data_IF_669032419128
#
_entry.id   IF_669032419128
#
_cell.length_a   1.000
_cell.length_b   1.000
_cell.length_c   1.000
_cell.angle_alpha   90.00
_cell.angle_beta   90.00
_cell.angle_gamma   90.00
#
_symmetry.space_group_name_H-M   'P 1'
#
loop_
_entity.id
_entity.type
_entity.pdbx_description
1 polymer ?
#
# COMPACT_ATOMS: atom_id res chain seq x y z
N UNK A 1 14.66 -10.88 19.89
CA UNK A 1 14.61 -10.93 18.26
C UNK A 1 13.65 -9.57 17.96
N UNK A 2 13.47 -9.09 16.85
CA UNK A 2 12.39 -8.12 16.73
C UNK A 2 11.71 -8.62 16.00
N UNK A 3 9.99 -8.40 16.39
CA UNK A 3 9.03 -9.40 16.51
C UNK A 3 7.54 -8.32 15.89
N UNK A 4 6.84 -9.00 15.51
CA UNK A 4 5.90 -8.25 14.51
C UNK A 4 4.36 -8.33 15.58
N UNK A 5 4.03 -7.59 16.52
CA UNK A 5 3.18 -8.32 17.83
C UNK A 5 1.63 -7.01 18.09
N UNK A 6 1.94 -6.25 17.38
CA UNK A 6 0.43 -5.33 17.02
C UNK A 6 -0.63 -5.31 15.91
N UNK A 7 -1.06 -7.18 16.01
CA UNK A 7 -1.67 -7.22 14.31
C UNK A 7 -3.35 -7.77 15.19
N UNK A 8 -3.88 -7.34 14.09
CA UNK A 8 -5.59 -7.89 14.70
C UNK A 8 -5.73 -9.54 14.16
N UNK A 9 -6.80 -10.09 14.60
CA UNK A 9 -7.03 -11.19 15.04
C UNK A 9 -6.89 -11.75 13.17
N UNK A 10 -7.47 -11.05 12.46
CA UNK A 10 -7.64 -11.36 10.96
C UNK A 10 -6.36 -11.23 10.26
N UNK A 11 -5.19 -10.70 10.74
CA UNK A 11 -4.13 -10.84 10.15
C UNK A 11 -3.13 -12.04 10.37
N UNK A 12 -3.34 -12.14 12.03
CA UNK A 12 -2.66 -13.94 12.18
C UNK A 12 -3.62 -14.83 11.59
N UNK A 13 -4.68 -14.60 11.19
CA UNK A 13 -5.43 -15.63 10.41
C UNK A 13 -4.85 -15.54 8.60
N UNK A 14 -4.73 -14.43 7.81
CA UNK A 14 -4.03 -14.06 6.91
C UNK A 14 -2.67 -14.96 6.79
N UNK A 15 -1.40 -14.54 7.77
CA UNK A 15 -0.55 -15.00 8.36
C UNK A 15 -0.36 -16.53 8.22
N UNK A 16 -1.04 -17.36 8.77
CA UNK A 16 -0.63 -18.29 9.02
C UNK A 16 -1.82 -19.25 7.35
N UNK A 17 -2.53 -18.66 6.56
CA UNK A 17 -2.95 -19.24 5.65
C UNK A 17 -2.18 -18.73 4.64
N UNK A 18 -1.05 -17.30 4.28
CA UNK A 18 0.22 -17.80 3.47
C UNK A 18 1.06 -19.04 3.72
N UNK A 19 1.11 -19.38 5.08
CA UNK A 19 2.57 -20.56 5.23
C UNK A 19 1.74 -21.87 4.91
N UNK A 20 0.30 -22.01 4.86
CA UNK A 20 -0.71 -23.54 4.43
C UNK A 20 -0.42 -23.49 2.58
N UNK A 21 0.98 -23.70 2.24
CA UNK A 21 1.23 -23.69 1.32
C UNK A 21 0.37 -25.00 0.44
N UNK A 22 0.39 -26.03 0.83
CA UNK A 22 -0.15 -27.13 0.20
C UNK A 22 -2.23 -27.25 0.15
N UNK A 23 -2.29 -26.17 1.01
CA UNK A 23 -3.66 -25.44 1.27
C UNK A 23 -4.30 -26.97 2.37
N UNK A 24 -3.79 -27.57 2.72
CA UNK A 24 -4.32 -28.50 3.69
C UNK A 24 -5.60 -28.04 4.90
N UNK A 25 -4.94 -26.56 5.09
CA UNK A 25 -5.61 -26.10 6.51
C UNK A 25 -4.59 -26.57 7.69
N UNK A 26 -3.50 -27.20 7.85
CA UNK A 26 -2.40 -27.27 8.76
C UNK A 26 -1.13 -26.84 8.34
N UNK A 27 -0.53 -26.49 9.13
CA UNK A 27 0.89 -26.03 9.22
C UNK A 27 2.04 -27.13 9.45
N UNK A 28 2.91 -27.77 9.20
CA UNK A 28 4.07 -28.49 9.67
C UNK A 28 5.33 -27.78 9.24
N UNK A 29 6.44 -28.93 9.40
CA UNK A 29 7.90 -28.52 9.31
C UNK A 29 8.58 -27.62 8.11
N UNK A 30 7.97 -28.38 6.97
CA UNK A 30 7.75 -27.93 5.54
C UNK A 30 7.96 -26.54 5.25
N UNK A 31 6.42 -25.81 6.11
CA UNK A 31 5.75 -25.06 5.56
C UNK A 31 6.10 -23.49 6.63
N UNK A 32 6.79 -24.00 8.20
CA UNK A 32 7.05 -23.04 8.57
C UNK A 32 8.08 -23.50 9.53
N UNK A 33 9.17 -22.68 10.24
CA UNK A 33 9.56 -23.17 11.18
C UNK A 33 9.25 -22.23 12.64
N UNK A 34 8.39 -22.70 13.10
CA UNK A 34 7.92 -22.82 14.31
C UNK A 34 8.43 -23.24 15.42
N UNK A 35 8.85 -21.90 16.78
CA UNK A 35 9.29 -21.85 17.71
C UNK A 35 8.11 -22.02 18.65
N UNK A 36 8.45 -22.45 20.14
CA UNK A 36 7.42 -21.97 21.16
C UNK A 36 8.04 -22.30 22.47
N UNK A 37 8.06 -21.79 23.97
CA UNK A 37 8.91 -21.99 24.87
C UNK A 37 7.86 -22.59 25.60
N UNK A 38 7.45 -23.69 25.84
CA UNK A 38 6.81 -24.47 27.03
C UNK A 38 7.90 -25.50 27.35
N UNK A 39 8.10 -25.83 28.76
CA UNK A 39 8.45 -27.23 29.35
C UNK A 39 8.44 -28.40 28.65
N UNK A 40 9.53 -28.34 27.95
CA UNK A 40 9.34 -30.12 27.08
C UNK A 40 8.35 -30.69 27.63
N UNK A 41 7.04 -30.70 26.46
CA UNK A 41 5.94 -31.62 25.48
C UNK A 41 5.67 -31.33 24.00
N UNK A 42 6.55 -32.14 23.76
CA UNK A 42 6.10 -31.92 22.14
C UNK A 42 4.80 -31.79 21.60
N UNK A 43 4.36 -31.33 20.41
CA UNK A 43 2.44 -31.68 20.35
C UNK A 43 1.94 -32.94 19.80
N UNK A 44 0.98 -33.18 19.71
CA UNK A 44 0.36 -34.18 19.16
C UNK A 44 1.16 -35.16 18.34
N UNK A 45 2.26 -35.92 18.72
CA UNK A 45 3.33 -36.69 18.33
C UNK A 45 3.84 -36.00 17.16
N UNK A 46 3.93 -35.33 15.77
CA UNK A 46 3.68 -35.29 14.37
C UNK A 46 4.41 -33.76 14.16
N UNK A 47 4.20 -32.69 15.08
CA UNK A 47 4.17 -31.52 15.10
C UNK A 47 3.95 -30.36 13.41
N UNK A 48 2.41 -31.18 13.83
CA UNK A 48 1.12 -30.20 12.22
C UNK A 48 0.28 -29.60 13.52
N UNK A 49 -0.39 -28.41 13.16
CA UNK A 49 -0.97 -27.59 13.99
C UNK A 49 -1.64 -27.10 12.51
N UNK A 50 -3.45 -27.03 13.33
CA UNK A 50 -4.68 -26.20 12.34
C UNK A 50 -4.29 -25.38 12.25
N UNK A 51 -4.58 -24.61 10.78
CA UNK A 51 -4.19 -22.98 10.37
C UNK A 51 -4.97 -22.10 11.77
N UNK A 52 -6.28 -22.32 12.29
CA UNK A 52 -6.85 -21.53 13.46
C UNK A 52 -6.54 -21.29 14.77
N UNK A 53 -5.72 -22.89 15.01
CA UNK A 53 -4.92 -23.31 16.48
C UNK A 53 -4.05 -22.39 16.48
N UNK A 54 -3.06 -21.99 15.03
CA UNK A 54 -1.63 -21.51 15.19
C UNK A 54 -1.68 -20.26 14.97
N UNK A 55 -2.82 -19.47 14.32
CA UNK A 55 -3.31 -17.94 14.43
C UNK A 55 -3.65 -17.51 16.05
N UNK A 56 -4.49 -18.65 16.53
CA UNK A 56 -4.78 -18.37 17.88
C UNK A 56 -3.53 -18.16 18.56
N UNK A 57 -2.70 -19.29 18.47
CA UNK A 57 -1.35 -19.21 19.23
C UNK A 57 -0.21 -18.22 19.50
N UNK A 58 -0.22 -17.70 17.92
CA UNK A 58 0.76 -16.51 17.77
C UNK A 58 -0.56 -15.24 18.18
N UNK A 59 -1.76 -15.15 18.27
CA UNK A 59 -2.32 -13.69 18.61
C UNK A 59 -1.96 -13.84 20.14
N UNK A 60 -2.05 -15.30 20.80
CA UNK A 60 -1.83 -14.86 22.25
C UNK A 60 -0.43 -15.49 22.42
N UNK A 61 0.53 -14.85 21.59
CA UNK A 61 2.52 -14.58 22.04
C UNK A 61 2.84 -15.99 22.72
N UNK A 62 2.00 -17.13 22.26
CA UNK A 62 2.67 -19.08 22.83
C UNK A 62 3.59 -19.26 21.83
N UNK A 63 3.47 -18.99 20.50
CA UNK A 63 4.76 -19.20 19.55
C UNK A 63 5.13 -17.91 18.48
N UNK A 64 6.20 -18.28 17.71
CA UNK A 64 6.86 -17.56 16.80
C UNK A 64 7.22 -18.07 15.69
N UNK A 65 7.25 -17.29 14.41
CA UNK A 65 7.82 -18.19 13.01
C UNK A 65 9.18 -17.32 12.70
N UNK A 66 10.18 -17.91 12.37
CA UNK A 66 11.25 -17.35 12.09
C UNK A 66 11.65 -17.65 10.96
N UNK A 67 12.54 -17.38 9.64
CA UNK A 67 12.88 -17.68 8.66
C UNK A 67 12.14 -18.47 7.40
N UNK A 68 11.27 -17.67 6.86
CA UNK A 68 10.29 -18.09 6.36
C UNK A 68 10.68 -18.41 5.01
N UNK A 69 10.66 -19.36 3.86
CA UNK A 69 10.28 -19.33 2.48
C UNK A 69 10.24 -18.03 1.88
N UNK A 70 11.32 -17.81 0.83
CA UNK A 70 10.98 -16.23 -0.25
C UNK A 70 9.62 -16.10 -0.50
N UNK A 71 8.46 -17.42 -0.82
CA UNK A 71 7.27 -17.41 -1.64
C UNK A 71 6.12 -17.00 -0.55
N UNK A 72 6.52 -17.40 0.98
CA UNK A 72 5.59 -17.46 1.87
C UNK A 72 6.08 -16.04 1.98
N UNK A 73 7.11 -15.15 2.45
CA UNK A 73 7.57 -14.23 3.00
C UNK A 73 6.86 -12.72 2.01
N UNK A 74 6.80 -13.52 0.67
CA UNK A 74 6.17 -12.24 -0.32
C UNK A 74 4.66 -12.28 -0.31
N UNK A 75 4.28 -13.65 -0.25
CA UNK A 75 2.59 -13.66 -0.03
C UNK A 75 2.37 -12.53 1.23
N UNK A 76 3.19 -12.83 2.41
CA UNK A 76 2.90 -11.82 3.23
C UNK A 76 3.31 -10.45 3.28
N UNK A 77 4.56 -10.41 2.91
CA UNK A 77 4.51 -8.86 2.55
C UNK A 77 3.74 -8.28 1.41
N UNK A 78 2.92 -9.01 0.47
CA UNK A 78 1.69 -8.38 -0.38
C UNK A 78 0.62 -7.95 0.27
N UNK A 79 0.26 -9.16 1.13
CA UNK A 79 -0.66 -9.08 2.09
C UNK A 79 -0.99 -7.42 2.72
N UNK A 80 0.70 -7.52 3.80
CA UNK A 80 0.64 -5.80 4.25
C UNK A 80 0.47 -4.26 3.87
N UNK A 81 1.38 -4.75 2.61
CA UNK A 81 1.61 -3.51 1.18
C UNK A 81 0.19 -3.18 1.43
N UNK A 82 -1.11 -4.27 0.97
CA UNK A 82 -2.29 -3.90 0.47
C UNK A 82 -3.21 -3.63 1.82
N UNK A 83 -2.92 -4.25 3.08
CA UNK A 83 -3.61 -3.17 3.98
C UNK A 83 -3.68 -1.58 4.28
N UNK A 84 -3.14 -0.90 3.80
CA UNK A 84 -3.48 0.73 3.20
C UNK A 84 -4.28 0.26 2.02
N UNK A 85 -4.78 -0.15 1.31
CA UNK A 85 -6.04 -0.06 0.27
C UNK A 85 -7.05 -0.46 0.93
N UNK A 86 -7.95 -0.20 1.16
CA UNK A 86 -8.67 -0.35 1.39
C UNK A 86 -9.52 -0.75 -0.13
N UNK A 87 -9.86 -1.78 -0.52
CA UNK A 87 -11.00 -1.99 -1.46
C UNK A 87 -12.14 -3.45 -1.82
N UNK A 88 -12.83 -2.27 -2.32
CA UNK A 88 -14.08 -3.45 -3.20
C UNK A 88 -14.19 -3.70 -4.09
N UNK A 89 -12.35 -4.06 -4.40
CA UNK A 89 -12.31 -4.63 -5.94
C UNK A 89 -10.42 -5.50 -6.00
N UNK A 90 -10.42 -6.16 -6.90
CA UNK A 90 -9.29 -6.90 -6.61
C UNK A 90 -7.95 -6.22 -7.83
N UNK A 91 -7.02 -5.64 -6.98
CA UNK A 91 -5.65 -5.34 -7.95
C UNK A 91 -4.60 -6.05 -8.25
N UNK A 92 -4.92 -6.84 -9.31
CA UNK A 92 -4.54 -8.05 -9.83
C UNK A 92 -2.58 -6.79 -10.73
N UNK A 93 -2.19 -7.02 -9.91
CA UNK A 93 -0.57 -7.09 -10.18
C UNK A 93 -0.03 -5.69 -10.32
N UNK A 94 1.09 -5.61 -10.39
CA UNK A 94 2.42 -4.48 -10.58
C UNK A 94 1.85 -3.32 -10.16
N UNK A 95 2.42 -3.05 -8.62
CA UNK A 95 3.28 -2.10 -7.93
C UNK A 95 4.70 -2.63 -7.33
N UNK A 96 5.79 -2.69 -7.72
CA UNK A 96 7.04 -3.17 -7.52
C UNK A 96 7.33 -2.31 -5.86
N UNK A 97 6.82 -1.47 -5.65
CA UNK A 97 7.12 -0.63 -4.76
C UNK A 97 5.67 -0.43 -4.05
N UNK A 98 4.80 -1.38 -3.52
CA UNK A 98 3.95 -0.83 -2.46
C UNK A 98 4.48 -0.74 -1.41
N UNK A 99 4.55 0.33 -0.57
CA UNK A 99 4.97 0.42 0.74
C UNK A 99 3.99 -0.01 1.70
N UNK A 100 4.77 -0.19 2.98
CA UNK A 100 3.92 -0.76 3.98
C UNK A 100 3.64 0.23 4.86
N UNK A 101 2.82 1.12 5.45
CA UNK A 101 2.84 2.06 6.62
C UNK A 101 3.65 1.37 7.62
N UNK A 102 4.53 2.93 8.40
CA UNK A 102 5.12 2.82 10.18
C UNK A 102 3.68 2.28 10.78
N UNK A 103 2.81 2.93 10.35
CA UNK A 103 1.48 2.85 11.51
C UNK A 103 1.07 1.69 11.19
N UNK A 104 0.75 0.91 10.24
CA UNK A 104 0.36 -0.61 9.98
C UNK A 104 1.33 -1.15 10.43
N UNK A 105 2.97 -0.79 11.06
CA UNK A 105 3.47 -1.85 12.13
C UNK A 105 3.17 -1.22 13.64
N UNK A 106 2.72 -0.70 13.52
CA UNK A 106 3.00 0.19 15.06
C UNK A 106 4.48 -0.93 15.80
N UNK A 107 5.29 -0.32 15.17
CA UNK A 107 6.36 -1.29 15.69
C UNK A 107 7.42 -0.59 15.99
N UNK A 108 8.00 -1.29 17.28
CA UNK A 108 9.14 -1.16 17.85
C UNK A 108 10.39 -0.23 17.15
N UNK A 109 11.18 0.74 17.60
CA UNK A 109 12.20 0.85 16.67
C UNK A 109 13.28 -0.38 16.20
N UNK A 110 13.21 -1.08 17.08
CA UNK A 110 14.05 -2.49 16.73
C UNK A 110 13.43 -3.19 15.32
N UNK A 111 12.02 -3.00 15.32
CA UNK A 111 11.87 -3.54 14.48
C UNK A 111 11.46 -3.14 12.67
N UNK A 112 11.74 -2.00 13.15
CA UNK A 112 12.01 -0.66 12.42
C UNK A 112 13.32 -0.62 11.89
N UNK A 113 14.48 -0.63 12.67
CA UNK A 113 15.93 -1.22 12.09
C UNK A 113 16.52 -2.20 11.50
N UNK A 114 15.68 -3.19 11.86
CA UNK A 114 15.46 -4.69 11.21
C UNK A 114 15.15 -4.86 9.86
N UNK A 115 14.35 -4.02 9.83
CA UNK A 115 13.36 -3.83 8.23
C UNK A 115 14.04 -2.81 7.40
N UNK A 116 14.18 -1.50 8.08
CA UNK A 116 14.89 -0.59 6.84
C UNK A 116 16.16 -0.99 6.44
N UNK A 117 16.61 -1.56 5.79
CA UNK A 117 17.97 -1.58 5.57
C UNK A 117 18.78 -1.08 4.90
N UNK A 118 17.99 0.37 3.90
CA UNK A 118 18.51 1.03 2.96
C UNK A 118 18.70 2.47 3.98
N UNK A 119 17.79 2.60 5.72
CA UNK A 119 17.93 3.89 6.04
C UNK A 119 17.30 4.97 5.65
N UNK A 120 16.54 4.65 4.68
CA UNK A 120 15.55 5.77 4.05
C UNK A 120 14.24 6.20 4.63
N UNK A 121 13.92 5.37 6.02
CA UNK A 121 13.36 5.51 7.00
C UNK A 121 11.63 5.17 6.33
N UNK A 122 11.94 4.46 5.35
CA UNK A 122 10.46 3.44 5.03
C UNK A 122 10.52 2.14 4.83
N UNK A 123 9.78 1.37 4.89
CA UNK A 123 9.45 -0.08 4.29
C UNK A 123 8.68 -0.42 3.07
N UNK A 124 9.75 -1.10 2.13
CA UNK A 124 9.64 -1.99 1.03
C UNK A 124 8.75 -2.90 1.46
N UNK A 125 7.89 -3.59 0.35
CA UNK A 125 7.60 -5.07 0.48
C UNK A 125 8.96 -5.76 0.45
N UNK A 126 9.90 -5.60 -0.49
CA UNK A 126 10.88 -6.43 -0.47
C UNK A 126 11.86 -6.36 0.51
N UNK A 127 12.24 -5.20 1.35
CA UNK A 127 12.90 -5.53 2.53
C UNK A 127 12.50 -6.09 3.66
N UNK A 128 10.62 -5.82 3.77
CA UNK A 128 10.03 -6.81 4.58
C UNK A 128 10.20 -8.13 4.61
N UNK A 129 9.86 -8.42 3.19
CA UNK A 129 9.55 -10.00 2.61
C UNK A 129 11.78 -10.28 3.01
N UNK A 130 12.25 -9.65 3.07
CA UNK A 130 13.54 -10.19 2.94
C UNK A 130 14.31 -10.52 4.78
N UNK A 131 13.37 -9.21 5.59
CA UNK A 131 13.54 -9.44 6.91
C UNK A 131 12.90 -10.47 7.72
N UNK A 132 12.10 -11.12 6.73
CA UNK A 132 11.14 -12.33 7.12
C UNK A 132 12.12 -13.63 6.98
N UNK A 133 12.64 -13.74 5.46
CA UNK A 133 13.15 -14.61 5.12
C UNK A 133 14.13 -15.06 5.60
N UNK A 134 15.33 -13.77 5.82
CA UNK A 134 16.84 -13.46 7.31
C UNK A 134 16.59 -14.30 8.58
N UNK A 135 15.40 -14.27 9.18
CA UNK A 135 14.51 -14.14 10.32
C UNK A 135 14.75 -12.97 11.32
N UNK A 136 15.60 -11.90 10.53
CA UNK A 136 15.91 -10.86 11.15
C UNK A 136 15.02 -10.28 12.12
N UNK A 137 13.39 -10.14 11.22
CA UNK A 137 12.24 -10.31 11.64
C UNK A 137 11.30 -11.39 12.13
N UNK A 138 11.22 -11.60 13.32
CA UNK A 138 9.75 -12.88 13.48
C UNK A 138 8.30 -12.44 13.29
N UNK A 139 7.52 -13.56 13.19
CA UNK A 139 6.03 -12.73 13.68
C UNK A 139 5.46 -13.93 15.06
N UNK A 140 5.17 -13.37 15.70
CA UNK A 140 4.63 -13.48 17.55
C UNK A 140 5.59 -12.91 18.19
N UNK A 141 5.31 -14.03 19.47
CA UNK A 141 6.45 -14.03 20.68
C UNK A 141 6.46 -15.37 21.07
N UNK A 142 7.58 -15.86 21.85
CA UNK A 142 7.36 -16.63 22.53
C UNK A 142 7.26 -16.22 24.18
N UNK A 143 6.23 -15.99 24.58
CA UNK A 143 5.78 -15.95 26.30
C UNK A 143 6.16 -17.04 26.74
N UNK A 144 6.53 -17.11 27.89
CA UNK A 144 6.59 -18.34 28.55
C UNK A 144 4.97 -18.78 29.47
N UNK A 145 4.29 -19.90 28.03
CA UNK A 145 2.98 -20.48 28.50
C UNK A 145 3.55 -21.79 29.55
N UNK A 146 2.10 -21.89 30.24
CA UNK A 146 2.61 -23.45 31.21
C UNK A 146 1.48 -24.80 30.64
N UNK A 147 1.13 -24.50 29.16
CA UNK A 147 -0.05 -25.28 28.30
C UNK A 147 0.65 -25.29 27.11
N UNK A 148 0.18 -26.78 26.90
CA UNK A 148 0.31 -26.56 24.97
C UNK A 148 -0.37 -25.98 24.31
N UNK A 149 -0.20 -25.34 23.94
CA UNK A 149 -1.30 -24.15 23.10
C UNK A 149 -2.32 -24.63 21.57
N UNK A 150 -1.59 -26.29 21.42
CA UNK A 150 -2.29 -26.77 20.26
C UNK A 150 -3.03 -28.08 20.80
N UNK A 151 -3.59 -28.09 22.37
CA UNK A 151 -4.72 -29.15 22.70
C UNK A 151 -5.82 -28.57 22.97
N UNK A 152 -6.23 -27.55 22.79
CA UNK A 152 -7.60 -26.72 22.89
C UNK A 152 -7.70 -26.60 21.86
N UNK A 153 -9.28 -26.59 20.88
CA UNK A 153 -9.74 -26.76 20.29
C UNK A 153 -10.05 -24.87 19.93
N UNK A 154 -9.23 -24.22 18.50
CA UNK A 154 -10.18 -22.97 18.52
C UNK A 154 -11.16 -22.98 18.63
N UNK A 155 -11.75 -21.46 19.45
CA UNK A 155 -13.05 -21.16 19.70
C UNK A 155 -13.40 -20.26 18.68
N UNK A 156 -14.86 -20.52 18.35
CA UNK A 156 -15.22 -20.29 16.70
C UNK A 156 -15.32 -18.78 16.65
N UNK A 157 -14.39 -18.67 15.41
CA UNK A 157 -14.27 -16.83 14.85
C UNK A 157 -15.07 -16.84 13.54
N UNK A 158 -15.20 -15.48 13.59
CA UNK A 158 -16.02 -15.27 11.91
C UNK A 158 -15.73 -15.42 10.25
N UNK A 159 -14.46 -15.96 10.59
CA UNK A 159 -13.71 -17.02 9.00
C UNK A 159 -14.28 -18.10 8.73
N UNK A 160 -15.36 -18.59 9.28
CA UNK A 160 -15.91 -19.73 9.33
C UNK A 160 -16.13 -20.58 7.79
N UNK A 161 -15.73 -19.88 6.71
CA UNK A 161 -15.83 -20.03 5.56
C UNK A 161 -14.41 -19.71 4.75
N UNK A 162 -14.45 -20.73 4.13
CA UNK A 162 -12.96 -20.79 2.83
C UNK A 162 -13.28 -19.76 1.90
N UNK A 163 -14.12 -18.90 1.88
CA UNK A 163 -14.30 -18.06 0.85
C UNK A 163 -13.99 -16.26 1.39
N UNK A 164 -13.48 -16.04 2.19
CA UNK A 164 -12.73 -15.04 2.40
C UNK A 164 -11.35 -15.47 2.95
N UNK A 165 -10.93 -16.16 2.02
CA UNK A 165 -9.40 -16.45 1.71
C UNK A 165 -9.02 -15.76 1.32
N UNK A 166 -7.82 -14.57 1.65
CA UNK A 166 -7.04 -13.56 0.87
C UNK A 166 -6.01 -13.97 -0.19
N UNK A 167 -5.72 -15.51 0.26
CA UNK A 167 -4.98 -16.07 -0.58
C UNK A 167 -5.58 -16.75 -1.81
N UNK A 168 -7.15 -17.30 -1.39
CA UNK A 168 -7.38 -18.17 -2.54
C UNK A 168 -7.60 -17.39 -3.59
N UNK A 169 -7.39 -18.23 -4.94
CA UNK A 169 -7.68 -17.66 -6.27
C UNK A 169 -9.25 -17.87 -6.39
N UNK A 170 -9.68 -16.29 -6.83
CA UNK A 170 -10.83 -16.00 -6.89
C UNK A 170 -11.45 -16.75 -7.92
N UNK A 171 -12.33 -17.80 -8.05
CA UNK A 171 -13.07 -18.29 -8.87
C UNK A 171 -14.16 -17.14 -9.97
N UNK A 172 -13.24 -17.09 -11.16
CA UNK A 172 -13.95 -16.36 -12.36
C UNK A 172 -15.69 -16.53 -12.31
N UNK A 173 -16.31 -15.54 -11.71
CA UNK A 173 -17.67 -15.54 -11.66
C UNK A 173 -18.14 -15.53 -13.16
N UNK A 174 -18.99 -16.52 -13.47
CA UNK A 174 -19.91 -16.69 -14.90
C UNK A 174 -20.80 -14.91 -15.10
N UNK A 175 -20.83 -14.42 -16.05
CA UNK A 175 -21.56 -13.10 -16.60
C UNK A 175 -22.95 -13.98 -16.60
N UNK A 176 -23.89 -13.16 -16.37
CA UNK A 176 -25.25 -13.58 -16.67
C UNK A 176 -25.52 -13.72 -18.50
N UNK A 177 -26.78 -14.37 -18.82
CA UNK A 177 -25.80 -14.97 -20.46
C UNK A 177 -27.43 -14.14 -21.32
N UNK A 178 -27.09 -13.62 -21.92
CA UNK A 178 -27.86 -12.89 -23.06
C UNK A 178 -27.53 -14.04 -24.43
N UNK A 179 -28.72 -14.50 -25.37
CA UNK A 179 -29.18 -15.50 -26.00
C UNK A 179 -27.97 -15.69 -27.18
N UNK A 180 -27.85 -17.28 -27.50
CA UNK A 180 -27.02 -17.88 -28.29
C UNK A 180 -26.98 -17.84 -30.01
N UNK A 181 -25.84 -17.54 -30.79
CA UNK A 181 -25.50 -18.44 -31.65
C UNK A 181 -24.66 -17.29 -32.66
N UNK A 182 -23.71 -17.78 -33.58
CA UNK A 182 -23.13 -19.59 -33.60
C UNK A 182 -21.78 -19.70 -34.33
N UNK A 183 -20.67 -19.55 -33.65
CA UNK A 183 -19.57 -19.51 -33.81
C UNK A 183 -18.54 -19.74 -32.49
N UNK A 184 -18.57 -20.84 -31.84
CA UNK A 184 -17.50 -21.65 -30.87
C UNK A 184 -16.42 -22.04 -31.46
N UNK A 185 -15.53 -21.05 -31.60
CA UNK A 185 -14.28 -21.49 -31.97
C UNK A 185 -13.31 -20.71 -30.70
N UNK A 186 -12.25 -21.31 -30.24
CA UNK A 186 -11.68 -21.43 -28.54
C UNK A 186 -10.48 -20.38 -28.92
N UNK A 187 -10.21 -20.03 -30.15
CA UNK A 187 -9.58 -18.66 -29.86
C UNK A 187 -10.12 -17.00 -29.84
N UNK A 188 -11.76 -17.36 -29.34
CA UNK A 188 -12.48 -16.10 -29.04
C UNK A 188 -11.99 -15.47 -27.85
N UNK A 189 -11.00 -14.16 -27.92
CA UNK A 189 -10.35 -13.83 -26.91
C UNK A 189 -11.78 -13.24 -25.80
N UNK A 190 -11.61 -12.81 -24.54
CA UNK A 190 -12.88 -12.33 -23.82
C UNK A 190 -13.20 -10.31 -24.29
N UNK A 191 -14.45 -10.16 -24.15
CA UNK A 191 -14.50 -8.83 -24.78
C UNK A 191 -13.73 -7.80 -24.20
N UNK A 192 -13.11 -7.29 -25.06
CA UNK A 192 -12.43 -6.28 -24.78
C UNK A 192 -12.92 -4.96 -23.73
N UNK A 193 -11.85 -5.35 -22.46
CA UNK A 193 -12.18 -3.59 -21.92
C UNK A 193 -11.41 -2.81 -22.82
N UNK A 194 -12.17 -2.26 -23.36
CA UNK A 194 -11.88 -1.04 -24.67
C UNK A 194 -10.19 -0.67 -23.82
N UNK A 195 -8.85 -1.31 -24.66
CA UNK A 195 -7.77 -0.72 -24.72
C UNK A 195 -7.72 0.46 -25.43
N UNK A 196 -7.66 1.56 -25.03
CA UNK A 196 -7.45 3.02 -25.41
C UNK A 196 -6.01 3.17 -25.95
N UNK A 197 -5.10 1.87 -26.18
CA UNK A 197 -4.41 2.12 -26.47
C UNK A 197 -3.13 2.65 -25.76
N UNK A 198 -3.72 3.44 -24.12
CA UNK A 198 -2.86 3.62 -23.54
C UNK A 198 -1.64 2.76 -23.10
N UNK A 199 -1.83 1.87 -22.86
CA UNK A 199 -0.96 0.79 -22.14
C UNK A 199 0.57 0.63 -23.37
N UNK A 200 0.19 0.64 -24.74
CA UNK A 200 1.32 0.26 -25.82
C UNK A 200 2.13 1.83 -25.55
N UNK A 201 1.31 3.25 -25.55
CA UNK A 201 2.12 4.15 -25.71
C UNK A 201 2.55 4.78 -24.50
N UNK A 202 2.25 3.89 -23.53
CA UNK A 202 2.94 4.16 -22.19
C UNK A 202 4.64 3.70 -22.38
N UNK A 203 4.72 2.28 -22.61
CA UNK A 203 5.37 1.29 -23.27
C UNK A 203 7.03 1.68 -24.31
N UNK A 204 5.66 2.38 -25.05
CA UNK A 204 6.81 3.17 -26.32
C UNK A 204 7.82 4.40 -25.39
N UNK A 205 6.98 5.18 -24.76
CA UNK A 205 7.24 6.35 -23.93
C UNK A 205 8.30 5.90 -22.90
N UNK A 206 8.21 4.24 -22.25
CA UNK A 206 9.58 4.45 -21.32
C UNK A 206 10.48 3.78 -22.38
N UNK A 207 10.73 3.42 -23.60
CA UNK A 207 11.95 2.96 -24.49
C UNK A 207 12.52 3.83 -24.88
N UNK A 208 11.94 5.46 -24.81
CA UNK A 208 12.11 6.59 -25.59
C UNK A 208 13.31 6.94 -24.89
N UNK A 209 14.47 8.00 -25.77
CA UNK A 209 15.45 8.39 -25.14
C UNK A 209 14.62 9.74 -24.72
N UNK A 210 14.31 10.66 -25.60
CA UNK A 210 13.70 12.11 -25.76
C UNK A 210 12.91 12.67 -24.44
N UNK A 211 13.18 13.00 -24.01
CA UNK A 211 11.63 14.01 -22.71
C UNK A 211 10.87 14.44 -23.61
N UNK A 212 11.54 15.33 -24.52
CA UNK A 212 11.03 16.08 -25.03
C UNK A 212 9.59 15.73 -26.39
N UNK A 213 10.23 14.45 -26.95
CA UNK A 213 9.22 13.49 -27.77
C UNK A 213 7.89 12.63 -26.39
N UNK A 214 8.94 11.98 -25.56
CA UNK A 214 7.79 11.47 -24.45
C UNK A 214 7.17 12.61 -24.18
N UNK A 215 7.30 13.71 -23.73
CA UNK A 215 6.51 15.06 -23.31
C UNK A 215 5.11 15.27 -23.90
N UNK A 216 5.28 15.05 -25.13
CA UNK A 216 4.69 15.49 -26.38
C UNK A 216 3.37 13.98 -26.58
N UNK A 217 4.13 12.81 -26.25
CA UNK A 217 3.05 11.64 -26.43
C UNK A 217 2.38 11.88 -24.74
N UNK A 218 3.37 11.95 -24.16
CA UNK A 218 2.26 12.14 -22.47
C UNK A 218 1.61 13.28 -22.31
N UNK A 219 1.83 14.32 -22.72
CA UNK A 219 0.63 15.71 -22.68
C UNK A 219 -0.60 15.33 -23.40
N UNK A 220 -0.32 14.69 -24.61
CA UNK A 220 -1.58 14.12 -25.14
C UNK A 220 -2.23 13.07 -24.35
N UNK A 221 -2.04 12.37 -23.96
CA UNK A 221 -2.53 11.62 -22.54
C UNK A 221 -3.26 12.52 -21.32
N UNK A 222 -2.54 13.44 -20.94
CA UNK A 222 -2.70 13.86 -19.62
C UNK A 222 -3.99 14.48 -19.70
N UNK A 223 -4.10 15.18 -20.78
CA UNK A 223 -5.21 15.51 -21.57
C UNK A 223 -6.86 15.08 -21.66
N UNK A 224 -6.78 13.75 -22.00
CA UNK A 224 -7.83 12.43 -21.63
C UNK A 224 -8.78 12.57 -20.86
N UNK A 225 -10.12 12.35 -21.02
CA UNK A 225 -10.82 12.50 -19.99
C UNK A 225 -11.80 10.41 -19.79
N UNK A 226 -11.16 10.38 -20.25
CA UNK A 226 -12.01 8.98 -20.68
C UNK A 226 -11.45 7.46 -20.13
N UNK A 227 -9.77 8.18 -19.44
CA UNK A 227 -8.86 7.26 -19.01
C UNK A 227 -9.27 6.31 -18.12
N UNK A 228 -9.51 5.35 -17.50
CA UNK A 228 -9.54 4.25 -16.47
C UNK A 228 -8.40 4.41 -15.37
N UNK A 229 -8.74 4.32 -13.95
CA UNK A 229 -8.31 4.73 -12.86
C UNK A 229 -6.96 4.31 -13.38
N UNK A 230 -6.68 2.47 -13.59
CA UNK A 230 -5.40 1.66 -13.92
C UNK A 230 -4.50 2.06 -14.97
N UNK A 231 -5.29 3.39 -16.00
CA UNK A 231 -4.33 4.16 -16.98
C UNK A 231 -3.49 5.50 -16.33
N UNK A 232 -4.55 5.95 -15.99
CA UNK A 232 -4.30 7.44 -14.57
C UNK A 232 -3.03 6.89 -14.01
N UNK A 233 -3.14 5.69 -13.38
CA UNK A 233 -2.00 5.51 -12.19
C UNK A 233 -0.77 5.05 -13.39
N UNK A 234 -0.60 4.52 -14.06
CA UNK A 234 0.44 4.13 -15.22
C UNK A 234 1.27 5.59 -15.60
N UNK A 235 0.12 6.40 -16.16
CA UNK A 235 0.88 7.41 -16.25
C UNK A 235 1.09 8.40 -15.33
N UNK A 236 0.55 8.79 -14.12
CA UNK A 236 1.33 8.82 -13.32
C UNK A 236 3.14 8.70 -12.98
N UNK A 237 3.20 7.14 -13.09
CA UNK A 237 3.94 6.42 -12.48
C UNK A 237 5.26 6.83 -14.12
N UNK A 238 4.87 6.64 -15.19
CA UNK A 238 5.55 6.75 -16.47
C UNK A 238 6.33 8.66 -16.78
N UNK A 239 5.34 9.28 -15.75
CA UNK A 239 5.88 10.85 -15.94
C UNK A 239 6.59 11.01 -15.03
N UNK A 240 6.25 10.39 -13.75
CA UNK A 240 7.66 10.55 -12.39
C UNK A 240 9.05 9.70 -13.07
N UNK A 241 8.80 8.49 -13.53
CA UNK A 241 10.05 7.91 -13.46
C UNK A 241 11.06 7.73 -14.94
N UNK A 242 10.22 8.29 -16.12
CA UNK A 242 10.62 7.99 -17.07
C UNK A 242 11.24 9.22 -18.02
N UNK A 243 10.72 10.36 -17.11
CA UNK A 243 10.89 11.99 -17.52
C UNK A 243 12.03 12.46 -16.67
N UNK A 244 13.63 12.67 -17.14
CA UNK A 244 14.35 13.34 -16.51
C UNK A 244 14.48 14.73 -16.25
N UNK A 245 13.70 15.75 -17.68
CA UNK A 245 13.68 16.90 -17.33
C UNK A 245 12.70 17.57 -16.83
N UNK A 246 12.70 18.00 -15.49
CA UNK A 246 12.04 18.38 -14.34
C UNK A 246 11.30 19.63 -14.77
N UNK A 247 11.40 20.24 -16.20
CA UNK A 247 10.20 21.23 -16.12
C UNK A 247 9.00 20.48 -17.11
N UNK A 248 9.41 19.79 -17.83
CA UNK A 248 8.77 18.69 -18.55
C UNK A 248 8.07 17.73 -17.77
N UNK A 249 8.53 17.02 -16.84
CA UNK A 249 7.70 16.44 -15.57
C UNK A 249 6.67 17.37 -14.58
N UNK A 250 7.37 18.55 -14.40
CA UNK A 250 6.71 19.64 -13.70
C UNK A 250 5.22 20.03 -14.74
N UNK A 251 5.39 20.30 -16.01
CA UNK A 251 4.53 20.81 -16.67
C UNK A 251 3.28 18.98 -16.78
N UNK A 252 3.67 18.51 -17.51
CA UNK A 252 3.25 16.97 -17.19
C UNK A 252 1.91 16.70 -16.01
N UNK A 253 2.95 16.82 -15.16
CA UNK A 253 2.15 16.55 -13.78
C UNK A 253 0.97 17.84 -13.14
N UNK A 254 1.49 19.10 -13.12
CA UNK A 254 0.70 20.21 -13.49
C UNK A 254 -0.39 20.00 -14.25
N UNK A 255 -0.60 19.38 -15.47
CA UNK A 255 -1.17 19.59 -16.24
C UNK A 255 -2.70 18.60 -15.41
N UNK A 256 -1.73 17.19 -15.52
CA UNK A 256 -2.80 15.64 -14.73
C UNK A 256 -3.39 16.11 -13.44
N UNK A 257 -2.86 16.83 -12.61
CA UNK A 257 -3.47 17.85 -11.44
C UNK A 257 -4.78 18.38 -12.03
N UNK A 258 -4.60 19.14 -12.98
CA UNK A 258 -5.83 20.09 -13.28
C UNK A 258 -7.00 19.27 -14.37
N UNK A 259 -6.86 17.99 -14.69
CA UNK A 259 -7.63 16.85 -15.26
C UNK A 259 -9.01 16.75 -14.63
N UNK A 260 -9.96 17.38 -14.46
CA UNK A 260 -11.20 17.25 -14.20
C UNK A 260 -11.86 15.74 -13.72
N UNK A 261 -11.43 14.75 -14.80
CA UNK A 261 -11.26 13.24 -14.97
C UNK A 261 -10.42 12.42 -14.11
N UNK A 262 -9.53 13.33 -13.00
CA UNK A 262 -8.26 12.98 -12.04
C UNK A 262 -9.44 11.62 -11.23
N UNK A 263 -8.95 10.70 -10.77
CA UNK A 263 -9.52 9.65 -10.10
C UNK A 263 -9.11 10.04 -8.75
N UNK A 264 -9.54 9.76 -7.56
CA UNK A 264 -9.08 9.63 -5.68
C UNK A 264 -7.71 9.09 -6.07
N UNK A 265 -7.45 7.33 -6.49
CA UNK A 265 -6.35 6.67 -5.91
C UNK A 265 -5.68 7.50 -7.03
N UNK A 266 -5.68 7.88 -8.30
CA UNK A 266 -4.43 8.85 -8.97
C UNK A 266 -3.83 9.95 -8.62
N UNK A 267 -4.82 11.12 -8.02
CA UNK A 267 -4.78 11.71 -7.02
C UNK A 267 -3.73 11.82 -5.91
N UNK A 268 -4.06 10.80 -5.37
CA UNK A 268 -3.02 10.03 -4.08
C UNK A 268 -1.64 9.84 -4.54
N UNK A 269 -1.63 8.64 -5.50
CA UNK A 269 -0.41 8.58 -6.22
C UNK A 269 0.33 9.66 -6.97
N UNK A 270 -0.65 10.81 -7.57
CA UNK A 270 0.58 12.00 -8.11
C UNK A 270 1.09 12.89 -6.63
N UNK A 271 -0.11 12.65 -5.76
CA UNK A 271 0.61 13.62 -4.50
C UNK A 271 2.20 12.81 -3.83
N UNK A 272 1.54 11.13 -3.72
CA UNK A 272 3.17 10.88 -3.27
C UNK A 272 4.15 10.80 -4.17
N UNK A 273 4.00 11.22 -5.59
CA UNK A 273 5.34 11.15 -6.41
C UNK A 273 5.43 12.85 -6.32
N UNK A 274 4.98 13.60 -6.28
CA UNK A 274 4.91 14.89 -5.99
C UNK A 274 6.27 14.65 -4.95
N UNK A 275 6.58 13.98 -3.80
CA UNK A 275 7.16 14.29 -2.69
C UNK A 275 8.60 13.67 -2.81
N UNK A 276 8.98 12.80 -4.12
CA UNK A 276 9.96 12.82 -4.22
C UNK A 276 10.88 14.08 -5.56
N UNK A 277 10.18 14.83 -5.36
CA UNK A 277 10.38 15.96 -6.43
C UNK A 277 11.48 16.89 -6.06
N UNK A 278 12.61 17.47 -6.86
CA UNK A 278 13.44 17.95 -5.74
C UNK A 278 12.98 19.40 -5.73
N UNK A 279 12.55 19.94 -6.54
CA UNK A 279 11.78 21.66 -6.77
C UNK A 279 11.01 21.94 -5.67
N UNK A 280 11.02 22.43 -4.28
CA UNK A 280 10.03 22.92 -3.40
C UNK A 280 8.69 23.51 -4.28
N UNK A 281 9.42 24.67 -5.52
CA UNK A 281 8.25 25.48 -6.06
C UNK A 281 7.35 24.73 -7.22
N UNK A 282 7.93 23.65 -7.86
CA UNK A 282 7.07 22.16 -8.34
C UNK A 282 6.58 22.17 -7.57
N UNK A 283 6.65 21.27 -6.38
CA UNK A 283 5.88 20.76 -5.59
C UNK A 283 4.98 21.30 -4.97
N UNK A 284 4.71 22.52 -4.58
CA UNK A 284 3.66 23.59 -4.55
C UNK A 284 2.52 24.15 -5.35
N UNK A 285 3.49 23.76 -6.84
CA UNK A 285 2.45 24.43 -7.96
C UNK A 285 1.75 22.87 -8.31
N UNK A 286 2.30 21.84 -7.98
CA UNK A 286 1.45 20.60 -8.38
C UNK A 286 0.47 20.25 -7.70
N UNK A 287 0.92 20.38 -6.19
CA UNK A 287 -0.28 20.08 -5.03
C UNK A 287 -1.24 21.54 -4.83
N UNK A 288 -1.05 22.31 -5.16
CA UNK A 288 -1.96 23.82 -5.42
C UNK A 288 -2.79 23.48 -6.48
N UNK A 289 -2.35 23.06 -7.72
CA UNK A 289 -3.70 22.56 -8.69
C UNK A 289 -4.28 21.56 -8.13
N UNK A 290 -3.80 20.29 -7.90
CA UNK A 290 -4.14 19.41 -7.41
C UNK A 290 -5.38 19.88 -6.21
N UNK A 291 -5.17 20.38 -5.75
CA UNK A 291 -6.03 21.07 -4.33
C UNK A 291 -7.41 22.21 -5.03
N UNK A 292 -7.27 22.78 -5.96
CA UNK A 292 -7.78 23.58 -6.51
C UNK A 292 -8.79 22.98 -7.30
N UNK A 293 -8.40 22.22 -8.12
CA UNK A 293 -9.26 21.29 -9.10
C UNK A 293 -9.95 20.48 -8.77
N UNK A 294 -9.62 19.71 -7.96
CA UNK A 294 -10.38 18.16 -7.50
C UNK A 294 -11.19 18.31 -6.16
N UNK A 295 -11.99 17.42 -6.17
CA UNK A 295 -12.39 17.24 -4.80
C UNK A 295 -11.78 16.29 -4.12
N UNK A 296 -11.09 16.61 -3.32
CA UNK A 296 -10.17 15.28 -2.54
C UNK A 296 -10.76 14.25 -1.60
N UNK A 297 -10.68 13.33 -1.74
CA UNK A 297 -11.41 12.37 -0.67
C UNK A 297 -10.34 12.31 0.96
N UNK A 298 -11.12 12.31 1.91
CA UNK A 298 -10.35 12.03 3.54
C UNK A 298 -8.31 11.55 3.19
N UNK A 299 -8.61 10.44 2.36
CA UNK A 299 -7.33 9.77 2.00
C UNK A 299 -5.96 10.92 0.80
N UNK A 300 -6.96 11.45 0.22
CA UNK A 300 -6.18 12.48 -0.84
C UNK A 300 -5.91 13.38 0.18
N UNK A 301 -6.96 13.84 1.20
CA UNK A 301 -6.10 14.89 1.30
C UNK A 301 -4.44 14.53 2.58
N UNK A 302 -5.07 13.67 3.34
CA UNK A 302 -3.72 13.29 3.85
C UNK A 302 -2.63 13.10 3.20
N UNK A 303 -2.91 12.47 2.16
CA UNK A 303 -1.86 12.08 1.64
C UNK A 303 -1.18 14.06 0.77
N UNK A 304 -1.76 14.65 0.59
CA UNK A 304 -1.40 16.08 -0.40
C UNK A 304 -0.72 16.77 1.28
N UNK A 305 -1.55 16.27 2.66
CA UNK A 305 -0.51 17.50 3.42
C UNK A 305 0.51 16.43 4.00
N UNK A 306 0.79 15.37 3.76
CA UNK A 306 2.20 14.66 3.84
C UNK A 306 3.32 14.79 2.96
N UNK A 307 2.48 15.17 1.62
CA UNK A 307 3.51 15.87 0.48
C UNK A 307 3.60 17.30 0.83
N UNK A 308 2.88 18.05 1.28
CA UNK A 308 3.09 19.53 1.67
C UNK A 308 4.10 19.70 2.80
N UNK A 309 4.62 18.52 3.80
CA UNK A 309 4.83 18.29 5.20
C UNK A 309 6.71 18.18 4.34
N UNK A 310 6.64 18.00 3.13
CA UNK A 310 8.37 17.57 2.23
C UNK A 310 8.78 18.75 1.39
N UNK A 311 7.85 19.81 1.49
CA UNK A 311 8.33 21.31 1.25
C UNK A 311 9.74 21.85 1.84
N UNK A 312 10.63 21.91 1.51
CA UNK A 312 11.84 22.60 2.68
C UNK A 312 11.70 24.02 2.88
N UNK A 313 10.98 24.73 1.83
CA UNK A 313 10.18 26.13 2.31
C UNK A 313 9.32 26.38 2.87
N UNK A 314 9.57 26.77 4.29
CA UNK A 314 8.25 27.14 5.15
C UNK A 314 7.13 28.12 4.34
N UNK A 315 7.78 28.98 3.17
CA UNK A 315 6.82 29.77 3.01
C UNK A 315 6.03 29.00 1.94
N UNK A 316 6.22 28.30 1.05
CA UNK A 316 5.69 27.46 0.29
C UNK A 316 4.95 26.26 0.55
N UNK A 317 5.30 25.97 1.91
CA UNK A 317 4.29 24.76 2.91
C UNK A 317 3.22 25.89 3.96
N UNK A 318 3.25 26.84 4.13
CA UNK A 318 2.03 28.03 5.08
C UNK A 318 1.44 28.18 3.44
N UNK A 319 1.18 28.67 2.54
CA UNK A 319 0.75 28.97 1.04
C UNK A 319 0.13 27.74 0.88
N UNK A 320 0.63 26.38 0.46
CA UNK A 320 -0.02 25.06 0.26
C UNK A 320 -1.16 24.71 1.11
N UNK A 321 -0.72 24.63 3.12
CA UNK A 321 -1.93 24.73 3.51
C UNK A 321 -2.83 25.35 3.63
N UNK A 322 -2.83 26.91 3.81
CA UNK A 322 -3.63 27.69 3.56
C UNK A 322 -4.72 27.44 2.42
N UNK A 323 -3.86 26.87 0.98
CA UNK A 323 -4.69 26.46 -0.05
C UNK A 323 -5.80 25.63 0.13
N UNK A 324 -5.44 24.19 1.06
CA UNK A 324 -5.61 22.91 1.27
C UNK A 324 -7.04 23.55 1.61
N UNK A 325 -6.67 24.44 3.22
CA UNK A 325 -7.62 24.81 4.47
C UNK A 325 -9.26 25.33 3.29
N UNK A 326 -8.76 26.46 2.36
CA UNK A 326 -9.92 26.88 1.49
C UNK A 326 -10.68 26.43 0.80
N UNK A 327 -9.67 25.60 0.12
CA UNK A 327 -10.35 24.81 -1.01
C UNK A 327 -11.45 23.54 -0.86
N UNK A 328 -10.82 22.70 0.27
CA UNK A 328 -11.25 21.30 0.39
C UNK A 328 -12.08 21.61 2.19
N UNK A 329 -13.08 20.65 2.32
CA UNK A 329 -13.55 20.71 3.07
C UNK A 329 -12.69 19.44 3.73
N UNK A 330 -12.32 19.76 5.26
CA UNK A 330 -11.92 18.90 5.95
C UNK A 330 -12.74 18.73 7.42
N UNK A 331 -12.80 17.69 7.41
CA UNK A 331 -13.26 16.82 9.22
C UNK A 331 -12.30 17.25 9.96
N UNK A 332 -12.92 16.84 11.47
CA UNK A 332 -11.77 16.98 12.53
C UNK A 332 -10.63 15.82 12.41
N UNK A 333 -11.14 14.48 12.06
CA UNK A 333 -9.37 13.73 11.16
C UNK A 333 -8.48 14.49 10.88
N UNK A 334 -8.88 15.04 9.98
CA UNK A 334 -7.92 16.09 8.80
C UNK A 334 -7.44 17.40 9.40
N UNK A 335 -7.90 18.20 9.80
CA UNK A 335 -7.53 18.77 10.50
C UNK A 335 -6.80 18.83 11.68
N UNK A 336 -7.03 17.75 12.22
CA UNK A 336 -6.04 17.04 13.55
C UNK A 336 -4.60 16.75 13.25
N UNK A 337 -4.65 15.78 12.04
CA UNK A 337 -3.92 15.82 11.15
C UNK A 337 -2.77 16.85 10.54
N UNK A 338 -3.29 17.96 9.94
CA UNK A 338 -2.93 19.14 9.50
C UNK A 338 -2.50 19.67 10.70
N UNK A 339 -2.98 20.06 11.61
CA UNK A 339 -2.19 20.71 13.03
C UNK A 339 -0.84 20.04 13.27
N UNK A 340 -1.05 18.64 13.10
CA UNK A 340 -0.15 17.85 13.86
C UNK A 340 1.23 18.20 12.60
N UNK A 341 1.13 17.78 11.42
CA UNK A 341 1.80 18.66 10.10
C UNK A 341 2.99 19.51 10.37
N UNK A 342 1.63 20.28 10.74
CA UNK A 342 2.08 22.20 10.89
C UNK A 342 2.61 21.88 12.25
N UNK A 343 2.75 21.59 13.07
CA UNK A 343 3.98 21.46 14.67
C UNK A 343 4.83 20.86 14.04
N UNK A 344 5.18 20.01 13.45
CA UNK A 344 6.32 18.63 13.39
C UNK A 344 7.19 19.84 12.42
N UNK A 345 6.79 20.19 10.80
CA UNK A 345 7.62 20.53 9.86
C UNK A 345 8.15 22.45 10.09
N UNK A 346 7.20 23.39 10.52
CA UNK A 346 7.30 24.25 11.02
C UNK A 346 8.02 25.02 11.66
N UNK A 347 9.10 25.40 11.82
CA UNK A 347 10.19 26.22 12.43
C UNK A 347 9.72 27.39 13.88
N UNK A 348 9.03 28.26 12.52
CA UNK A 348 8.78 29.77 12.97
C UNK A 348 7.20 29.59 13.53
N UNK A 349 6.93 30.00 14.67
CA UNK A 349 5.64 30.32 15.44
C UNK A 349 5.01 31.90 14.59
N UNK A 350 5.34 32.17 13.75
CA UNK A 350 4.64 33.15 13.20
C UNK A 350 3.95 31.97 11.90
N UNK A 351 4.83 31.05 11.15
CA UNK A 351 4.06 30.63 10.20
C UNK A 351 3.28 29.72 10.98
N UNK A 352 3.25 29.00 11.74
CA UNK A 352 2.41 28.05 12.07
C UNK A 352 1.37 28.91 12.76
N UNK A 353 0.82 30.05 13.30
CA UNK A 353 0.00 30.69 13.45
C UNK A 353 -0.86 31.18 12.19
N UNK A 354 -0.09 31.16 11.50
CA UNK A 354 -0.35 31.81 9.97
C UNK A 354 -1.66 30.70 9.65
N UNK A 355 -1.01 29.41 9.60
CA UNK A 355 -1.98 28.24 9.45
C UNK A 355 -3.27 28.17 10.25
N UNK A 356 -2.89 28.01 11.65
CA UNK A 356 -3.94 28.09 12.60
C UNK A 356 -4.93 28.99 12.25
N UNK A 357 -4.79 30.42 12.27
CA UNK A 357 -5.94 31.06 11.82
C UNK A 357 -6.51 31.20 10.58
N UNK A 358 -5.64 30.63 9.65
CA UNK A 358 -6.66 30.07 8.31
C UNK A 358 -8.08 29.16 8.90
N UNK A 359 -7.30 27.64 10.26
CA UNK A 359 -8.28 26.64 9.92
C UNK A 359 -9.54 27.28 11.31
N UNK A 360 -9.05 27.95 11.22
CA UNK A 360 -10.46 28.55 12.97
C UNK A 360 -11.65 29.59 11.95
N UNK A 361 -11.23 29.97 10.72
CA UNK A 361 -11.91 30.98 10.33
C UNK A 361 -12.77 29.90 9.11
#
# INVERSE_FOLDING_TARGET
>A
MPNLTNLQSQDYMALTRALDNNRNNRIDKTEANISWNAHAQMGNANGIAGTREMATSLEKGDVFISRLSPETADKIADYFSKRNENFDRPVAEWVSDAWISKEDFAASPEVLRAVDINGDNRISRKEFAEALVSGSLTLGQASQTSHNPFKEPAPSNPFNSPSNDPFKPQPTQPRPVQPSNPFNDPFSAPPAERDSGAYMKLEMVRSMSSDYEKGQILGKMVGQTDMSTREQLMLVETISKSISSDYTQTELLKSLAKNPSLRDESAIKLAKSVREMSSDFNKGQILGNLIQTQRLSPQAQQSVMISIGTIGSEYTQVESFKSLIRSQRLDMPEKEFLMHQVGQNFSSDYNKRQVYDALMK
#
